data_IF_683192989578
#
_entry.id   IF_683192989578
#
_cell.length_a   1.000
_cell.length_b   1.000
_cell.length_c   1.000
_cell.angle_alpha   90.00
_cell.angle_beta   90.00
_cell.angle_gamma   90.00
#
_symmetry.space_group_name_H-M   'P 1'
#
loop_
_entity.id
_entity.type
_entity.pdbx_description
1 polymer ?
#
# COMPACT_ATOMS: atom_id res chain seq x y z
N UNK A 1 -37.11 2.32 -34.10
CA UNK A 1 -37.33 2.27 -32.83
C UNK A 1 -36.48 1.35 -32.23
N UNK A 2 -36.53 0.10 -32.69
CA UNK A 2 -35.54 -1.24 -32.38
C UNK A 2 -33.92 -0.21 -32.17
N UNK A 3 -33.40 0.37 -32.95
CA UNK A 3 -32.18 0.91 -32.72
C UNK A 3 -31.83 1.78 -32.11
N UNK A 4 -32.79 2.56 -31.26
CA UNK A 4 -33.02 3.76 -30.43
C UNK A 4 -33.14 3.24 -29.04
N UNK A 5 -33.80 1.94 -29.05
CA UNK A 5 -33.88 0.94 -27.50
C UNK A 5 -32.21 0.36 -27.19
N UNK A 6 -31.42 -0.16 -28.02
CA UNK A 6 -30.07 -0.91 -28.25
C UNK A 6 -29.27 -0.08 -28.02
N UNK A 7 -29.22 1.23 -28.44
CA UNK A 7 -27.92 2.39 -28.29
C UNK A 7 -28.23 3.05 -26.94
N UNK A 8 -30.15 2.93 -26.75
CA UNK A 8 -30.12 2.98 -25.15
C UNK A 8 -29.52 2.30 -23.79
N UNK A 9 -29.52 1.16 -24.35
CA UNK A 9 -29.52 -0.08 -23.62
C UNK A 9 -27.95 -0.35 -23.53
N UNK A 10 -27.01 0.12 -24.62
CA UNK A 10 -25.44 -0.08 -24.57
C UNK A 10 -25.09 1.24 -23.98
N UNK A 11 -25.54 2.18 -24.13
CA UNK A 11 -25.21 3.82 -23.29
C UNK A 11 -25.46 3.89 -21.65
N UNK A 12 -26.57 2.56 -21.28
CA UNK A 12 -26.89 2.32 -19.47
C UNK A 12 -25.40 1.38 -19.22
N UNK A 13 -25.18 0.55 -20.01
CA UNK A 13 -24.68 -0.61 -19.74
C UNK A 13 -23.15 0.21 -19.87
N UNK A 14 -22.55 1.17 -20.62
CA UNK A 14 -20.79 1.64 -20.15
C UNK A 14 -21.25 2.61 -19.37
N UNK A 15 -22.53 3.58 -19.03
CA UNK A 15 -22.73 4.09 -17.39
C UNK A 15 -22.35 3.32 -16.40
N UNK A 16 -22.90 2.12 -16.75
CA UNK A 16 -22.94 1.11 -15.14
C UNK A 16 -21.29 0.82 -15.40
N UNK A 17 -20.92 0.57 -16.21
CA UNK A 17 -18.81 -0.27 -16.04
C UNK A 17 -18.42 0.72 -16.00
N UNK A 18 -18.68 2.06 -16.01
CA UNK A 18 -17.99 3.28 -15.69
C UNK A 18 -17.98 3.97 -14.11
N UNK A 19 -19.13 3.65 -13.70
CA UNK A 19 -19.39 3.86 -12.48
C UNK A 19 -18.74 2.69 -12.05
N UNK A 20 -18.88 1.39 -11.99
CA UNK A 20 -18.64 0.48 -11.05
C UNK A 20 -16.73 0.86 -11.12
N UNK A 21 -15.75 1.26 -12.38
CA UNK A 21 -14.81 1.31 -12.11
C UNK A 21 -14.17 2.27 -11.26
N UNK A 22 -14.81 3.59 -11.27
CA UNK A 22 -15.11 4.74 -10.69
C UNK A 22 -14.64 4.31 -8.93
N UNK A 23 -16.15 3.75 -8.46
CA UNK A 23 -16.23 3.24 -7.13
C UNK A 23 -14.97 2.17 -7.00
N UNK A 24 -14.20 1.16 -7.58
CA UNK A 24 -13.40 0.73 -7.02
C UNK A 24 -12.15 1.37 -6.97
N UNK A 25 -11.69 1.83 -8.09
CA UNK A 25 -10.59 3.20 -7.93
C UNK A 25 -10.50 4.05 -6.68
N UNK A 26 -12.06 4.37 -6.60
CA UNK A 26 -11.94 5.17 -4.83
C UNK A 26 -11.53 4.08 -4.05
N UNK A 27 -12.19 3.11 -3.76
CA UNK A 27 -11.66 1.48 -2.87
C UNK A 27 -9.56 1.80 -2.71
N UNK A 28 -9.59 1.69 -3.91
CA UNK A 28 -7.91 1.70 -3.98
C UNK A 28 -7.39 2.62 -3.61
N UNK A 29 -7.95 3.60 -4.13
CA UNK A 29 -6.95 4.97 -3.38
C UNK A 29 -7.31 5.50 -1.71
N UNK A 30 -8.50 5.24 -1.11
CA UNK A 30 -9.33 5.03 -0.06
C UNK A 30 -7.89 4.24 0.96
N UNK A 31 -7.96 2.74 0.74
CA UNK A 31 -6.90 1.70 1.15
C UNK A 31 -5.45 2.40 1.02
N UNK A 32 -5.06 2.94 -0.07
CA UNK A 32 -3.61 3.43 -0.39
C UNK A 32 -3.70 4.75 0.83
N UNK A 33 -4.24 5.63 0.60
CA UNK A 33 -4.02 6.66 2.08
C UNK A 33 -4.97 6.26 3.17
N UNK A 34 -5.11 5.00 3.17
CA UNK A 34 -5.31 4.26 4.98
C UNK A 34 -3.49 3.98 5.11
N UNK A 35 -3.06 3.24 3.81
CA UNK A 35 -2.00 2.34 4.27
C UNK A 35 -0.75 3.52 4.50
N UNK A 36 -0.74 4.82 3.67
CA UNK A 36 0.15 5.90 3.59
C UNK A 36 -0.01 6.55 5.39
N UNK A 37 -1.08 6.97 5.79
CA UNK A 37 -1.30 7.23 7.28
C UNK A 37 -0.68 6.54 8.25
N UNK A 38 -1.11 5.06 7.83
CA UNK A 38 -0.74 4.40 8.85
C UNK A 38 1.12 3.81 8.98
N UNK A 39 1.76 3.61 7.71
CA UNK A 39 3.15 3.89 7.53
C UNK A 39 3.92 5.69 8.19
N UNK A 40 2.76 6.49 8.20
CA UNK A 40 3.54 7.16 8.54
C UNK A 40 3.85 7.76 10.33
N UNK A 41 2.95 6.95 10.04
CA UNK A 41 3.23 6.54 12.34
C UNK A 41 4.55 5.96 12.81
N UNK A 42 4.89 4.82 12.52
CA UNK A 42 6.00 4.46 12.78
C UNK A 42 7.87 5.10 12.06
N UNK A 43 7.17 5.70 10.85
CA UNK A 43 8.01 6.74 10.30
C UNK A 43 8.28 7.44 10.89
N UNK A 44 7.47 8.54 11.57
CA UNK A 44 8.05 9.55 12.16
C UNK A 44 8.43 9.28 13.58
N UNK A 45 7.97 8.12 14.50
CA UNK A 45 8.88 7.77 15.49
C UNK A 45 10.41 7.19 15.11
N UNK A 46 10.60 6.70 14.33
CA UNK A 46 12.12 6.74 13.96
C UNK A 46 12.51 8.07 13.39
N UNK A 47 11.69 8.69 12.23
CA UNK A 47 12.89 9.96 12.60
C UNK A 47 13.23 10.83 13.90
N UNK A 48 12.24 11.17 14.71
CA UNK A 48 12.16 11.50 16.22
C UNK A 48 13.22 10.78 16.86
N UNK A 49 13.37 9.72 16.91
CA UNK A 49 14.35 8.38 17.51
C UNK A 49 15.80 8.41 17.38
N UNK A 50 15.82 8.98 15.95
CA UNK A 50 16.96 9.12 15.22
C UNK A 50 17.48 10.99 15.57
N UNK A 51 16.63 11.75 15.58
CA UNK A 51 16.98 13.14 16.22
C UNK A 51 17.28 12.77 17.24
N UNK A 52 16.54 12.23 18.33
CA UNK A 52 16.94 11.72 20.03
C UNK A 52 18.92 11.58 19.84
N UNK A 53 18.93 10.25 18.86
CA UNK A 53 19.93 9.52 19.17
C UNK A 53 21.12 11.02 18.66
N UNK A 54 21.21 11.43 17.91
CA UNK A 54 22.10 12.67 17.17
C UNK A 54 22.13 13.57 18.57
N UNK A 55 21.55 13.59 19.33
CA UNK A 55 21.85 14.68 20.14
C UNK A 55 22.46 14.50 21.05
N UNK A 56 23.43 14.91 21.98
CA UNK A 56 24.85 15.64 22.95
C UNK A 56 23.69 14.92 24.24
N UNK A 57 24.30 14.43 24.94
CA UNK A 57 24.38 14.33 26.35
C UNK A 57 23.34 13.38 26.97
N UNK A 58 22.71 12.43 25.89
CA UNK A 58 21.59 11.29 26.01
C UNK A 58 22.33 10.10 26.91
N UNK A 59 21.96 9.52 27.53
CA UNK A 59 21.97 8.43 29.10
C UNK A 59 22.38 6.87 27.93
N UNK A 60 23.29 6.11 28.46
CA UNK A 60 23.20 5.00 27.36
C UNK A 60 21.63 4.18 27.41
N UNK A 61 21.33 3.93 29.41
CA UNK A 61 20.32 3.81 29.28
C UNK A 61 18.90 4.04 28.28
N UNK A 62 18.93 5.25 27.74
CA UNK A 62 17.55 6.32 27.45
C UNK A 62 18.39 5.80 25.35
N UNK A 63 19.15 5.81 25.46
CA UNK A 63 20.21 5.58 23.62
C UNK A 63 19.21 3.98 23.44
N UNK A 64 19.60 3.19 24.66
CA UNK A 64 19.00 1.31 24.30
C UNK A 64 17.28 1.30 23.94
N UNK A 65 16.45 2.54 24.84
CA UNK A 65 15.10 2.73 24.88
C UNK A 65 14.87 3.19 23.49
N UNK A 66 15.64 4.29 23.17
CA UNK A 66 15.49 4.28 21.78
C UNK A 66 15.42 3.66 20.76
N UNK A 67 16.53 2.81 20.33
CA UNK A 67 16.96 1.61 19.66
C UNK A 67 15.71 0.82 19.52
N UNK A 68 15.57 0.49 20.63
CA UNK A 68 13.90 -0.37 20.83
C UNK A 68 13.05 -0.09 20.05
N UNK A 69 12.97 1.40 20.30
CA UNK A 69 11.50 1.89 19.51
C UNK A 69 11.61 1.60 18.13
N UNK A 70 13.29 1.91 17.78
CA UNK A 70 13.37 2.25 16.26
C UNK A 70 12.83 0.46 15.81
N UNK A 71 13.19 -0.42 16.34
CA UNK A 71 12.98 -1.57 16.17
C UNK A 71 11.56 -2.20 15.94
N UNK A 72 10.78 -1.54 16.88
CA UNK A 72 9.17 -1.49 17.18
C UNK A 72 8.83 -1.00 15.53
N UNK A 73 9.22 0.31 15.31
CA UNK A 73 9.11 1.22 14.44
C UNK A 73 9.02 0.77 13.30
N UNK A 74 10.30 -0.38 12.64
CA UNK A 74 10.33 -0.78 11.58
C UNK A 74 9.72 -2.35 11.70
N UNK A 75 9.90 -2.94 12.80
CA UNK A 75 8.49 -4.26 12.43
C UNK A 75 7.49 -4.15 12.24
N UNK A 76 6.35 -2.71 12.50
CA UNK A 76 5.45 -2.68 12.46
C UNK A 76 5.60 -1.71 11.34
N UNK A 77 6.34 -1.12 10.30
CA UNK A 77 6.50 -0.60 8.80
C UNK A 77 6.17 -2.25 7.84
N UNK A 78 7.49 -3.11 8.25
CA UNK A 78 7.50 -4.77 7.80
C UNK A 78 6.18 -5.49 7.75
N UNK A 79 5.06 -5.19 8.99
CA UNK A 79 4.07 -5.84 9.34
C UNK A 79 2.82 -4.86 7.72
N UNK A 80 2.97 -3.79 7.89
CA UNK A 80 2.03 -3.15 7.34
C UNK A 80 2.32 -3.55 5.61
N UNK A 81 3.57 -3.43 5.31
CA UNK A 81 4.27 -3.66 3.98
C UNK A 81 3.56 -5.07 3.89
N UNK A 82 3.43 -6.26 4.63
CA UNK A 82 3.11 -7.55 4.13
C UNK A 82 1.36 -7.55 4.05
N UNK A 83 0.72 -6.58 5.23
CA UNK A 83 -0.38 -6.78 4.73
C UNK A 83 -0.95 -5.92 3.31
N UNK A 84 0.04 -4.80 3.17
CA UNK A 84 -0.55 -4.25 1.88
C UNK A 84 -0.50 -5.12 0.51
N UNK A 85 0.74 -6.03 1.02
CA UNK A 85 0.84 -7.41 -0.33
C UNK A 85 -0.04 -8.34 -0.21
N UNK A 86 -0.63 -8.82 0.79
CA UNK A 86 -1.82 -9.90 0.91
C UNK A 86 -3.14 -9.30 0.08
N UNK A 87 -3.71 -7.97 0.16
CA UNK A 87 -4.55 -7.14 0.02
C UNK A 87 -4.40 -7.07 -1.71
N UNK A 88 -3.28 -6.78 -2.36
CA UNK A 88 -2.83 -6.49 -3.11
C UNK A 88 -3.31 -8.00 -4.41
N UNK A 89 -2.85 -9.46 -3.71
CA UNK A 89 -2.61 -10.65 -3.88
C UNK A 89 -4.51 -10.95 -4.04
N UNK A 90 -4.96 -10.74 -3.35
CA UNK A 90 -6.30 -11.01 -2.94
C UNK A 90 -7.63 -10.22 -3.90
N UNK A 91 -7.18 -8.69 -3.95
CA UNK A 91 -7.52 -8.02 -5.50
C UNK A 91 -7.35 -8.37 -6.43
N UNK A 92 -5.96 -8.78 -7.28
CA UNK A 92 -5.37 -9.66 -8.61
C UNK A 92 -6.39 -10.41 -8.70
N UNK A 93 -6.13 -11.63 -7.65
CA UNK A 93 -7.30 -12.98 -7.59
C UNK A 93 -8.64 -12.46 -8.01
N UNK A 94 -9.14 -11.36 -7.50
CA UNK A 94 -10.77 -11.34 -7.36
C UNK A 94 -10.90 -10.96 -8.97
N UNK A 95 -10.08 -10.13 -9.94
CA UNK A 95 -9.90 -9.65 -11.28
C UNK A 95 -10.04 -10.91 -11.88
N UNK A 96 -8.94 -11.46 -11.62
CA UNK A 96 -8.49 -12.89 -12.53
C UNK A 96 -9.43 -13.60 -12.34
N UNK A 97 -10.20 -14.08 -11.45
CA UNK A 97 -11.34 -15.23 -11.32
C UNK A 97 -12.78 -14.21 -12.06
N UNK A 98 -13.32 -12.76 -12.20
CA UNK A 98 -14.13 -12.48 -12.43
C UNK A 98 -13.78 -11.96 -14.26
N UNK A 99 -12.45 -11.93 -14.49
CA UNK A 99 -13.05 -11.55 -15.96
C UNK A 99 -11.20 -11.28 -16.31
N UNK A 100 -10.89 -11.95 -17.31
CA UNK A 100 -9.46 -12.08 -17.96
C UNK A 100 -8.73 -10.59 -18.36
N UNK A 101 -9.97 -9.92 -18.85
CA UNK A 101 -9.28 -8.58 -19.37
C UNK A 101 -8.97 -7.29 -18.22
N UNK A 102 -9.90 -8.11 -16.87
CA UNK A 102 -9.27 -6.95 -16.05
C UNK A 102 -8.08 -7.00 -15.03
N UNK A 103 -7.43 -8.28 -15.46
CA UNK A 103 -5.98 -8.25 -14.70
C UNK A 103 -5.19 -7.82 -15.26
N UNK A 104 -5.21 -7.13 -16.48
CA UNK A 104 -4.16 -6.47 -16.83
C UNK A 104 -3.85 -4.46 -16.56
N UNK A 105 -5.17 -4.22 -15.62
CA UNK A 105 -5.24 -2.63 -14.98
C UNK A 105 -4.67 -2.74 -13.88
N UNK A 106 -4.03 -3.85 -12.92
CA UNK A 106 -3.46 -3.39 -12.07
C UNK A 106 -2.01 -4.43 -11.90
N UNK A 107 -1.00 -3.48 -12.48
CA UNK A 107 -0.14 -3.94 -12.26
C UNK A 107 0.85 -2.87 -11.61
N UNK A 108 0.72 -3.39 -10.36
CA UNK A 108 1.72 -3.16 -9.32
C UNK A 108 3.34 -3.32 -9.22
N UNK A 109 4.47 -2.35 -9.06
CA UNK A 109 5.86 -2.38 -9.50
C UNK A 109 6.40 -3.88 -8.51
N UNK A 110 7.23 -4.23 -9.72
CA UNK A 110 7.62 -5.86 -8.67
C UNK A 110 8.63 -5.47 -7.65
N UNK A 111 8.50 -4.01 -7.28
CA UNK A 111 9.96 -4.20 -6.24
C UNK A 111 9.34 -4.78 -4.87
N UNK A 112 8.08 -4.99 -4.74
CA UNK A 112 7.74 -5.40 -3.36
C UNK A 112 8.46 -7.33 -3.20
N UNK A 113 8.72 -7.63 -4.29
CA UNK A 113 8.66 -9.28 -4.43
C UNK A 113 10.51 -9.81 -4.37
N UNK A 114 11.14 -8.60 -4.59
CA UNK A 114 12.69 -8.32 -4.88
C UNK A 114 13.10 -8.47 -2.93
N UNK A 115 14.16 -8.97 -2.80
CA UNK A 115 14.95 -8.45 -1.60
C UNK A 115 15.34 -7.09 -1.99
N UNK A 116 15.35 -6.50 -1.10
CA UNK A 116 16.18 -5.29 -0.87
C UNK A 116 17.73 -5.73 -1.17
N UNK A 117 18.34 -4.70 -1.71
CA UNK A 117 19.84 -4.84 -1.85
C UNK A 117 20.22 -4.68 -0.87
N UNK A 118 21.78 -5.96 -0.25
CA UNK A 118 22.43 -5.72 0.96
C UNK A 118 22.90 -4.13 1.38
N UNK A 119 22.28 -3.47 2.56
CA UNK A 119 22.87 -2.53 2.87
C UNK A 119 24.93 -3.10 2.97
N UNK A 120 25.18 -1.56 2.72
CA UNK A 120 27.07 -1.65 2.97
C UNK A 120 27.30 -2.10 4.61
N UNK A 121 26.40 -1.46 5.17
CA UNK A 121 26.15 -2.19 6.71
C UNK A 121 25.74 -3.86 7.49
N UNK A 122 25.42 -4.60 6.27
CA UNK A 122 25.05 -5.48 6.68
C UNK A 122 26.44 -7.08 6.34
N UNK A 123 27.69 -6.59 6.19
CA UNK A 123 28.52 -6.73 6.49
C UNK A 123 29.44 -7.92 7.23
#
# INVERSE_FOLDING_TARGET
MENQNAKNDETLIRLRVAELQAERAKVVMESLAGFCHALGQPATVLLSSMELLKMDGVDEATKRQVVDMCYDAVMEIKSLLAEMKQRREYVAEAYLSGNDSAGNMISLPEWSEKEPPKASWDK
#
